data_IF_526974676374
#
_entry.id   IF_526974676374
#
_cell.length_a   1.000
_cell.length_b   1.000
_cell.length_c   1.000
_cell.angle_alpha   90.00
_cell.angle_beta   90.00
_cell.angle_gamma   90.00
#
_symmetry.space_group_name_H-M   'P 1'
#
loop_
_entity.id
_entity.type
_entity.pdbx_description
1 polymer ?
#
# COMPACT_ATOMS: atom_id res chain seq x y z
N UNK A 1 37.97 4.17 -11.16
CA UNK A 1 36.59 4.99 -11.49
C UNK A 1 35.43 3.94 -11.77
N UNK A 2 34.54 3.66 -10.61
CA UNK A 2 33.51 2.49 -11.08
C UNK A 2 32.87 3.30 -12.63
N UNK A 3 32.72 2.21 -13.70
CA UNK A 3 32.38 2.61 -14.83
C UNK A 3 30.74 2.78 -15.18
N UNK A 4 29.73 2.99 -13.71
CA UNK A 4 28.57 3.22 -13.48
C UNK A 4 28.54 4.46 -13.74
N UNK A 5 29.47 5.25 -13.57
CA UNK A 5 29.55 7.02 -13.33
C UNK A 5 29.41 7.34 -14.81
N UNK A 6 29.52 6.89 -15.63
CA UNK A 6 29.48 7.17 -16.88
C UNK A 6 27.94 8.06 -17.65
N UNK A 7 28.16 9.76 -17.83
CA UNK A 7 26.63 10.23 -18.18
C UNK A 7 25.78 9.37 -19.47
N UNK A 8 26.54 8.71 -20.22
CA UNK A 8 25.71 8.02 -21.28
C UNK A 8 25.02 7.13 -20.28
N UNK A 9 25.47 6.33 -19.85
CA UNK A 9 24.77 4.82 -18.99
C UNK A 9 23.63 5.44 -17.77
N UNK A 10 23.83 6.50 -17.42
CA UNK A 10 23.49 7.35 -16.29
C UNK A 10 22.03 7.74 -17.26
N UNK A 11 22.36 8.27 -17.70
CA UNK A 11 21.34 8.92 -18.76
C UNK A 11 20.04 7.67 -19.54
N UNK A 12 21.04 6.85 -19.95
CA UNK A 12 19.75 5.68 -20.65
C UNK A 12 19.35 4.56 -19.18
N UNK A 13 19.72 4.61 -18.17
CA UNK A 13 19.10 4.11 -17.34
C UNK A 13 18.08 4.77 -16.44
N UNK A 14 17.87 5.87 -16.50
CA UNK A 14 17.11 7.17 -16.46
C UNK A 14 16.18 7.25 -17.27
N UNK A 15 16.04 7.06 -18.68
CA UNK A 15 15.09 6.99 -19.42
C UNK A 15 14.62 5.25 -19.57
N UNK A 16 15.14 4.76 -19.27
CA UNK A 16 14.66 3.39 -18.72
C UNK A 16 13.61 3.33 -17.44
N UNK A 17 14.01 3.95 -16.43
CA UNK A 17 13.27 4.16 -15.56
C UNK A 17 12.07 4.99 -15.54
N UNK A 18 12.49 5.98 -16.25
CA UNK A 18 11.65 6.96 -16.52
C UNK A 18 9.87 6.60 -17.17
N UNK A 19 9.83 5.57 -17.60
CA UNK A 19 9.17 4.20 -18.78
C UNK A 19 8.32 3.76 -17.70
N UNK A 20 8.57 2.86 -16.58
CA UNK A 20 8.40 2.06 -15.75
C UNK A 20 8.03 3.23 -14.51
N UNK A 21 6.40 2.50 -14.39
CA UNK A 21 5.31 3.18 -13.66
C UNK A 21 5.31 3.01 -12.33
N UNK A 22 6.08 1.81 -11.86
CA UNK A 22 5.75 1.15 -10.88
C UNK A 22 7.42 1.39 -10.15
N UNK A 23 7.45 3.13 -9.14
CA UNK A 23 8.66 3.49 -8.68
C UNK A 23 9.25 2.30 -7.64
N UNK A 24 8.73 1.62 -6.90
CA UNK A 24 8.96 0.23 -6.08
C UNK A 24 9.74 -0.32 -6.25
N UNK A 25 9.96 -0.72 -8.18
CA UNK A 25 11.27 -1.62 -8.23
C UNK A 25 12.31 -0.95 -8.74
N UNK A 26 12.10 0.67 -9.00
CA UNK A 26 13.36 1.63 -9.68
C UNK A 26 14.30 1.05 -9.46
N UNK A 27 14.62 1.12 -7.76
CA UNK A 27 16.15 0.25 -7.06
C UNK A 27 16.64 -1.02 -7.66
N UNK A 28 15.60 -2.02 -7.90
CA UNK A 28 16.09 -2.87 -7.65
C UNK A 28 16.94 -3.10 -9.60
N UNK A 29 15.69 -3.01 -10.35
CA UNK A 29 15.84 -2.77 -11.62
C UNK A 29 16.81 -1.63 -12.54
N UNK A 30 17.29 -0.64 -11.54
CA UNK A 30 18.47 0.06 -11.98
C UNK A 30 19.79 -0.35 -11.77
N UNK A 31 19.85 -1.06 -10.20
CA UNK A 31 21.25 -2.35 -9.79
C UNK A 31 21.04 -3.54 -10.93
N UNK A 32 19.94 -3.86 -11.06
CA UNK A 32 20.73 -4.63 -12.48
C UNK A 32 21.11 -4.81 -13.72
N UNK A 33 20.57 -3.23 -14.26
CA UNK A 33 20.79 -2.75 -15.31
C UNK A 33 22.41 -2.35 -15.29
N UNK A 34 22.75 -1.96 -13.93
CA UNK A 34 23.96 -1.58 -13.69
C UNK A 34 24.97 -2.48 -13.85
N UNK A 35 24.81 -3.61 -13.29
CA UNK A 35 25.92 -4.82 -13.06
C UNK A 35 25.67 -5.33 -14.89
N UNK A 36 24.58 -5.39 -15.31
CA UNK A 36 24.45 -6.65 -16.37
C UNK A 36 24.90 -5.30 -17.74
N UNK A 37 25.61 -4.01 -17.36
CA UNK A 37 26.07 -2.95 -18.31
C UNK A 37 27.82 -3.38 -17.99
N UNK A 38 28.25 -2.97 -17.14
CA UNK A 38 29.42 -3.68 -16.26
C UNK A 38 30.01 -4.57 -16.77
N UNK A 39 29.20 -5.56 -16.64
CA UNK A 39 29.41 -7.30 -17.05
C UNK A 39 29.91 -7.02 -18.83
N UNK A 40 29.20 -6.61 -19.66
CA UNK A 40 29.35 -6.14 -21.43
C UNK A 40 30.27 -5.25 -21.11
N UNK A 41 30.87 -4.13 -20.66
CA UNK A 41 31.85 -3.15 -20.87
C UNK A 41 33.05 -3.93 -20.52
N UNK A 42 32.88 -4.46 -19.25
CA UNK A 42 34.17 -5.41 -18.83
C UNK A 42 34.46 -7.15 -19.78
N UNK A 43 33.64 -7.76 -20.45
CA UNK A 43 34.00 -8.60 -21.98
C UNK A 43 34.45 -7.69 -22.78
N UNK A 44 34.02 -6.62 -23.24
CA UNK A 44 35.11 -5.93 -24.33
C UNK A 44 36.28 -5.00 -23.85
N UNK A 45 36.12 -5.14 -22.81
CA UNK A 45 37.95 -4.46 -22.07
C UNK A 45 38.62 -5.95 -22.48
N UNK A 46 38.11 -7.13 -21.90
CA UNK A 46 39.06 -8.22 -22.01
C UNK A 46 39.57 -8.48 -23.38
N UNK A 47 38.67 -7.77 -24.21
CA UNK A 47 38.89 -7.88 -25.63
C UNK A 47 40.50 -7.03 -26.23
N UNK A 48 40.81 -6.04 -25.37
CA UNK A 48 41.50 -4.82 -25.83
C UNK A 48 40.58 -3.74 -26.25
N UNK A 49 39.45 -3.35 -26.00
CA UNK A 49 38.21 -2.21 -26.53
C UNK A 49 38.47 -1.21 -25.63
N UNK A 50 38.68 0.12 -26.05
CA UNK A 50 38.93 1.34 -25.03
C UNK A 50 37.63 1.52 -24.53
N UNK A 51 37.81 1.89 -23.13
CA UNK A 51 36.57 2.78 -22.28
C UNK A 51 35.33 2.65 -22.58
N UNK A 52 35.61 4.01 -23.54
CA UNK A 52 34.50 4.15 -24.14
C UNK A 52 33.94 3.77 -25.08
N UNK A 53 34.53 3.37 -26.14
CA UNK A 53 34.21 2.20 -27.24
C UNK A 53 33.37 1.30 -26.74
N UNK A 54 33.71 0.96 -25.51
CA UNK A 54 32.88 -0.45 -24.80
C UNK A 54 31.74 -0.19 -24.23
N UNK A 55 31.65 0.98 -23.33
CA UNK A 55 30.50 1.70 -23.07
C UNK A 55 29.45 1.93 -24.38
N UNK A 56 29.91 2.26 -25.39
CA UNK A 56 29.12 2.85 -26.69
C UNK A 56 28.49 1.07 -27.27
N UNK A 57 29.72 0.16 -27.07
CA UNK A 57 28.80 -1.02 -27.37
C UNK A 57 27.79 -1.72 -26.56
N UNK A 58 28.14 -1.59 -25.15
CA UNK A 58 27.62 -2.27 -24.35
C UNK A 58 25.83 -1.22 -24.24
N UNK A 59 25.71 -0.18 -24.38
CA UNK A 59 24.47 0.28 -24.33
C UNK A 59 23.76 0.04 -25.83
N UNK A 60 24.30 0.09 -27.25
CA UNK A 60 24.20 -0.52 -28.16
C UNK A 60 23.72 -1.86 -27.90
N UNK A 61 23.97 -2.85 -27.31
CA UNK A 61 24.09 -3.80 -26.96
C UNK A 61 23.05 -4.31 -25.85
N UNK A 62 22.56 -3.38 -25.66
CA UNK A 62 21.52 -3.60 -23.97
C UNK A 62 20.02 -2.98 -25.45
N UNK A 63 20.21 -2.08 -26.23
CA UNK A 63 19.26 -2.20 -27.13
C UNK A 63 18.72 -0.69 -26.72
N UNK A 64 17.16 -0.24 -27.33
CA UNK A 64 16.96 1.05 -27.14
C UNK A 64 16.20 0.56 -25.77
N UNK A 65 16.20 1.58 -24.92
CA UNK A 65 15.62 2.48 -23.50
C UNK A 65 14.34 1.85 -23.83
N UNK A 66 13.50 2.55 -25.21
CA UNK A 66 11.99 2.32 -25.50
C UNK A 66 11.31 1.06 -24.99
N UNK A 67 12.18 0.01 -25.95
CA UNK A 67 11.57 -1.03 -26.24
C UNK A 67 11.70 -1.60 -24.12
N UNK A 68 13.26 -1.52 -23.44
CA UNK A 68 13.09 -2.32 -22.67
C UNK A 68 12.92 -1.55 -21.72
N UNK A 69 12.34 -0.37 -21.45
CA UNK A 69 11.80 0.19 -20.47
C UNK A 69 10.70 0.13 -21.02
N UNK A 70 9.42 -0.47 -21.82
CA UNK A 70 7.62 -0.72 -22.19
C UNK A 70 7.89 -2.10 -21.33
N UNK A 71 8.97 -3.20 -21.80
CA UNK A 71 8.53 -4.60 -21.12
C UNK A 71 8.82 -4.48 -19.68
N UNK A 72 9.96 -3.95 -19.22
CA UNK A 72 9.91 -3.77 -17.65
C UNK A 72 8.73 -3.40 -17.28
N UNK A 73 8.47 -1.96 -17.45
CA UNK A 73 7.05 -1.68 -17.08
C UNK A 73 5.58 -2.82 -17.64
N UNK A 74 5.54 -2.99 -18.33
CA UNK A 74 4.75 -4.21 -17.94
C UNK A 74 4.62 -5.63 -17.34
N UNK A 75 5.89 -6.08 -16.67
CA UNK A 75 6.33 -6.95 -16.47
C UNK A 75 6.07 -6.60 -14.67
N UNK A 76 7.10 -5.41 -14.19
CA UNK A 76 6.18 -5.00 -13.35
C UNK A 76 5.08 -3.93 -12.69
N UNK A 77 4.27 -3.97 -13.70
CA UNK A 77 3.24 -3.18 -13.68
C UNK A 77 2.24 -3.49 -12.23
N UNK A 78 2.05 -1.96 -11.30
CA UNK A 78 1.09 -2.31 -10.01
C UNK A 78 0.29 -1.97 -10.59
N UNK A 79 -1.12 -2.72 -10.38
CA UNK A 79 -2.12 -2.75 -11.04
C UNK A 79 -3.06 -2.97 -9.52
N UNK A 80 -4.10 -2.08 -9.35
CA UNK A 80 -5.06 -2.14 -8.03
C UNK A 80 -6.08 -3.39 -9.09
N UNK A 81 -5.81 -4.38 -7.85
CA UNK A 81 -7.16 -5.47 -8.04
C UNK A 81 -8.17 -4.60 -8.27
N UNK A 82 -8.86 -4.54 -8.74
CA UNK A 82 -10.21 -3.11 -9.73
C UNK A 82 -11.22 -4.54 -9.40
N UNK A 83 -11.28 -6.19 -9.13
CA UNK A 83 -12.15 -6.70 -9.31
C UNK A 83 -12.61 -6.78 -7.51
N UNK A 84 -12.13 -7.19 -6.86
CA UNK A 84 -11.60 -6.62 -4.97
C UNK A 84 -12.13 -5.30 -4.64
N UNK A 85 -11.76 -4.33 -5.74
CA UNK A 85 -12.58 -2.83 -5.53
C UNK A 85 -13.91 -2.94 -5.58
N UNK A 86 -14.19 -3.52 -7.05
CA UNK A 86 -15.38 -3.51 -7.79
C UNK A 86 -16.49 -4.40 -6.20
N UNK A 87 -15.91 -5.61 -5.98
CA UNK A 87 -16.84 -6.60 -4.86
C UNK A 87 -17.22 -5.38 -3.79
N UNK A 88 -16.28 -4.95 -3.42
CA UNK A 88 -16.22 -4.40 -1.99
C UNK A 88 -17.44 -2.91 -2.12
N UNK A 89 -17.16 -2.47 -3.50
CA UNK A 89 -18.16 -0.52 -3.51
C UNK A 89 -19.59 -1.42 -4.04
N UNK A 90 -19.95 -3.14 -4.44
CA UNK A 90 -21.07 -3.58 -4.58
C UNK A 90 -22.00 -3.80 -3.51
N UNK A 91 -20.77 -4.54 -2.06
CA UNK A 91 -21.05 -4.72 -0.46
C UNK A 91 -21.52 -3.07 -0.09
N UNK A 92 -20.77 -1.89 -0.07
CA UNK A 92 -21.28 -1.17 0.40
C UNK A 92 -22.51 -0.67 0.00
N UNK A 93 -22.69 -0.60 -1.65
CA UNK A 93 -23.67 -0.54 -1.86
C UNK A 93 -25.00 -1.26 -1.52
N UNK A 94 -25.19 -2.29 -1.48
CA UNK A 94 -25.90 -3.34 -0.52
C UNK A 94 -26.12 -3.10 0.69
N UNK A 95 -25.50 -2.56 1.39
CA UNK A 95 -25.58 -2.14 2.53
C UNK A 95 -26.12 -0.70 3.02
N UNK A 96 -26.14 0.23 2.10
CA UNK A 96 -26.49 1.01 2.20
C UNK A 96 -28.22 1.02 1.28
N UNK A 97 -28.08 0.38 0.72
CA UNK A 97 -30.15 0.18 -0.39
C UNK A 97 -30.50 -0.47 1.19
N UNK A 98 -29.77 -1.60 1.16
CA UNK A 98 -30.88 -2.72 2.67
C UNK A 98 -30.75 -1.74 3.75
N UNK A 99 -30.48 -0.96 4.14
CA UNK A 99 -30.69 -0.31 5.91
C UNK A 99 -31.51 0.89 5.04
N UNK A 100 -31.46 1.59 3.72
CA UNK A 100 -32.66 1.95 3.77
C UNK A 100 -33.75 1.67 3.45
N UNK A 101 -34.01 0.66 3.00
CA UNK A 101 -35.16 0.37 2.46
C UNK A 101 -35.89 -0.13 4.34
N UNK A 102 -35.26 -0.87 5.15
CA UNK A 102 -35.72 -1.40 6.29
C UNK A 102 -35.90 0.44 7.08
N UNK A 103 -35.08 1.20 6.57
CA UNK A 103 -35.55 2.80 7.33
C UNK A 103 -36.79 3.20 6.71
N UNK A 104 -36.91 2.82 5.56
CA UNK A 104 -38.42 3.35 5.17
C UNK A 104 -39.91 2.61 5.42
N UNK A 105 -39.04 1.27 5.91
CA UNK A 105 -40.60 0.65 6.15
C UNK A 105 -40.91 0.38 7.86
N UNK A 106 -40.40 1.70 8.48
CA UNK A 106 -41.05 1.95 9.34
C UNK A 106 -40.89 0.67 10.33
N UNK A 107 -39.98 0.24 10.36
CA UNK A 107 -39.21 -1.74 11.45
C UNK A 107 -38.50 -1.06 12.09
N UNK A 108 -38.05 -0.12 12.49
CA UNK A 108 -37.65 0.67 13.33
C UNK A 108 -38.13 2.18 14.24
N UNK A 109 -39.42 1.90 14.15
CA UNK A 109 -40.41 2.70 14.56
C UNK A 109 -40.20 3.65 16.15
N UNK A 110 -38.72 3.50 16.79
CA UNK A 110 -38.74 3.69 17.97
C UNK A 110 -37.86 5.39 17.95
N UNK A 111 -37.73 6.36 18.18
CA UNK A 111 -36.98 7.80 17.98
C UNK A 111 -35.59 7.14 18.38
N UNK A 112 -35.06 6.63 19.11
CA UNK A 112 -33.66 5.91 18.97
C UNK A 112 -32.86 6.14 18.16
N UNK A 113 -34.03 5.51 16.62
CA UNK A 113 -33.04 4.75 15.83
C UNK A 113 -33.01 6.02 14.71
N UNK A 114 -33.47 6.66 15.04
CA UNK A 114 -33.38 8.38 13.90
C UNK A 114 -32.13 8.50 13.16
N UNK A 115 -32.00 8.75 11.86
CA UNK A 115 -30.51 8.80 10.86
C UNK A 115 -29.44 7.67 11.44
N UNK A 116 -30.25 6.37 11.25
CA UNK A 116 -29.15 4.90 10.92
C UNK A 116 -28.11 5.08 9.26
N UNK A 117 -29.14 5.19 8.51
CA UNK A 117 -28.61 5.46 6.93
C UNK A 117 -27.37 6.88 7.11
N UNK A 118 -27.91 7.66 7.53
CA UNK A 118 -26.87 9.17 7.93
C UNK A 118 -26.05 8.36 8.33
N UNK A 119 -25.90 7.90 9.68
CA UNK A 119 -24.21 7.87 10.28
C UNK A 119 -23.69 6.36 9.48
N UNK A 120 -24.40 5.99 8.39
CA UNK A 120 -23.84 4.72 8.25
C UNK A 120 -22.97 4.67 6.88
N UNK A 121 -23.70 6.13 6.09
CA UNK A 121 -22.80 6.82 5.10
C UNK A 121 -21.50 7.84 5.54
N UNK A 122 -21.46 8.34 6.47
CA UNK A 122 -20.64 9.46 7.41
C UNK A 122 -19.54 8.11 7.69
N UNK A 123 -19.74 6.40 8.19
CA UNK A 123 -18.49 5.70 8.31
C UNK A 123 -18.33 5.02 7.22
N UNK A 124 -19.04 4.76 5.98
CA UNK A 124 -18.75 4.29 4.83
C UNK A 124 -18.05 5.27 4.49
N UNK A 125 -17.81 7.05 4.00
CA UNK A 125 -17.33 7.62 3.48
C UNK A 125 -15.61 7.51 4.50
N UNK A 126 -15.73 7.99 5.63
CA UNK A 126 -14.51 7.89 6.86
C UNK A 126 -14.31 6.46 6.36
N UNK A 127 -14.43 5.49 6.16
CA UNK A 127 -13.58 3.90 5.59
C UNK A 127 -13.01 4.27 4.25
N UNK A 128 -13.62 5.10 3.47
CA UNK A 128 -13.25 5.23 1.79
C UNK A 128 -11.62 6.43 2.67
N UNK A 129 -11.84 7.10 2.83
CA UNK A 129 -10.97 8.25 2.84
C UNK A 129 -10.02 7.53 3.81
N UNK A 130 -9.94 6.62 5.23
CA UNK A 130 -8.89 5.97 5.59
C UNK A 130 -8.39 5.24 4.74
N UNK A 131 -8.78 4.45 3.78
CA UNK A 131 -8.34 3.49 2.92
C UNK A 131 -7.34 4.14 1.80
N UNK A 132 -7.83 5.38 1.72
CA UNK A 132 -7.27 6.27 0.60
C UNK A 132 -5.77 7.10 1.54
N UNK A 133 -5.79 7.18 2.37
CA UNK A 133 -4.75 7.38 2.88
C UNK A 133 -3.60 6.18 3.05
N UNK A 134 -4.11 4.97 3.84
CA UNK A 134 -3.27 4.13 4.02
C UNK A 134 -2.67 3.86 2.82
N UNK A 135 -3.24 3.69 1.54
CA UNK A 135 -2.62 3.15 0.52
C UNK A 135 -1.39 4.15 0.03
N UNK A 136 -1.75 5.27 0.23
CA UNK A 136 -0.15 6.00 0.12
C UNK A 136 1.00 6.23 1.21
N UNK A 137 0.63 5.41 2.11
CA UNK A 137 1.48 4.67 3.12
C UNK A 137 2.32 3.78 2.55
N UNK A 138 3.68 3.83 2.83
CA UNK A 138 4.84 2.73 2.82
C UNK A 138 4.94 2.16 3.64
N UNK A 139 3.93 1.08 3.66
CA UNK A 139 3.96 -0.29 5.19
C UNK A 139 5.38 -0.55 5.12
N UNK A 140 6.46 -0.39 4.56
CA UNK A 140 7.87 -0.73 5.01
C UNK A 140 8.38 -0.14 6.13
N UNK A 141 8.22 1.35 6.31
CA UNK A 141 8.10 2.26 6.95
C UNK A 141 7.63 2.22 8.61
N UNK A 142 6.52 1.37 8.27
CA UNK A 142 5.93 1.12 9.30
C UNK A 142 6.14 -0.47 10.36
N UNK A 143 7.40 -1.27 9.73
CA UNK A 143 8.17 -2.10 9.98
C UNK A 143 9.22 -1.91 11.03
N UNK A 144 9.92 -0.76 11.50
CA UNK A 144 10.87 0.13 12.44
C UNK A 144 10.01 0.52 13.65
N UNK A 145 7.93 0.38 13.77
CA UNK A 145 7.58 1.26 14.92
C UNK A 145 6.44 -0.38 15.22
N UNK A 146 6.84 -1.54 14.62
CA UNK A 146 5.86 -3.01 14.84
C UNK A 146 6.50 -3.20 16.73
N UNK A 147 7.13 -3.00 17.09
CA UNK A 147 7.49 -3.21 18.41
C UNK A 147 6.64 -2.52 19.28
N UNK A 148 6.78 -1.11 18.86
CA UNK A 148 5.64 0.02 19.85
C UNK A 148 4.02 -0.50 19.52
N UNK A 149 3.45 -0.64 18.09
CA UNK A 149 2.01 -1.38 17.89
C UNK A 149 1.62 -2.15 18.72
N UNK A 150 2.68 -2.87 18.54
CA UNK A 150 1.98 -4.31 19.46
C UNK A 150 2.19 -4.32 20.85
N UNK A 151 3.16 -3.22 21.93
CA UNK A 151 2.92 -3.07 22.84
C UNK A 151 1.80 -2.36 23.72
N UNK A 152 1.80 -1.27 22.23
CA UNK A 152 0.51 -0.31 22.79
C UNK A 152 -0.83 -1.01 22.86
N UNK A 153 -0.70 -2.09 21.54
CA UNK A 153 -2.33 -2.95 21.88
C UNK A 153 -2.22 -3.93 22.65
N UNK A 154 -1.05 -4.07 23.14
CA UNK A 154 -1.24 -5.40 24.09
C UNK A 154 -1.78 -4.41 25.87
N UNK A 155 -0.84 -3.22 25.98
CA UNK A 155 -1.61 -2.33 26.84
C UNK A 155 -2.45 -1.59 26.90
N UNK A 156 -3.36 -1.54 25.77
CA UNK A 156 -5.18 -1.59 25.12
C UNK A 156 -5.90 -2.46 25.94
N UNK A 157 -5.33 -3.93 25.28
CA UNK A 157 -6.26 -4.66 25.72
C UNK A 157 -6.47 -5.18 26.95
N UNK A 158 -5.38 -4.72 27.93
CA UNK A 158 -5.05 -4.64 29.11
C UNK A 158 -5.57 -3.98 29.77
N UNK A 159 -5.97 -2.79 29.64
CA UNK A 159 -6.73 -1.48 29.97
C UNK A 159 -8.18 -2.09 30.48
N UNK A 160 -8.40 -2.39 29.29
CA UNK A 160 -10.13 -2.86 28.96
C UNK A 160 -10.47 -3.98 30.37
N UNK A 161 -9.35 -4.67 31.10
CA UNK A 161 -9.41 -4.86 32.47
C UNK A 161 -9.73 -4.52 33.92
N UNK A 162 -9.62 -3.23 33.62
CA UNK A 162 -9.19 -2.24 35.03
C UNK A 162 -9.96 -1.02 34.65
N UNK A 163 -10.13 -0.68 33.05
CA UNK A 163 -11.21 0.50 32.90
C UNK A 163 -12.73 0.24 32.83
N UNK A 164 -13.33 0.03 33.55
CA UNK A 164 -14.72 -0.58 33.87
C UNK A 164 -15.59 1.17 33.20
N UNK A 165 -15.64 0.44 31.22
CA UNK A 165 -16.46 1.54 30.65
C UNK A 165 -17.28 0.87 30.33
N UNK A 166 -18.12 -0.22 31.19
CA UNK A 166 -19.43 -0.76 30.71
C UNK A 166 -20.02 -1.80 30.15
N UNK A 167 -20.67 -2.30 30.25
CA UNK A 167 -20.95 -4.25 29.46
C UNK A 167 -22.00 -2.91 27.99
N UNK A 168 -21.91 -3.75 26.91
CA UNK A 168 -23.15 -3.60 25.90
C UNK A 168 -22.88 -4.59 25.81
N UNK A 169 -24.47 -5.52 26.03
CA UNK A 169 -24.84 -6.75 25.74
C UNK A 169 -23.80 -7.63 26.68
N UNK A 170 -23.89 -7.16 27.78
CA UNK A 170 -22.85 -8.35 28.24
C UNK A 170 -21.26 -8.61 27.78
N UNK A 171 -20.94 -7.51 26.66
CA UNK A 171 -19.77 -7.78 26.37
C UNK A 171 -18.56 -6.59 26.80
N UNK A 172 -17.16 -6.75 27.56
CA UNK A 172 -16.68 -6.03 27.52
C UNK A 172 -15.27 -5.16 26.55
N UNK A 173 -14.86 -3.83 26.68
CA UNK A 173 -13.90 -3.22 25.70
C UNK A 173 -14.03 -2.68 24.91
N UNK A 174 -15.85 -1.99 25.05
CA UNK A 174 -15.98 -0.83 24.58
C UNK A 174 -15.65 0.35 24.68
N UNK A 175 -14.78 1.41 24.03
CA UNK A 175 -14.57 2.21 24.47
C UNK A 175 -15.62 3.45 23.84
N UNK A 176 -16.09 4.19 24.55
CA UNK A 176 -17.06 5.47 24.02
C UNK A 176 -16.31 7.03 24.31
N UNK A 177 -15.58 7.89 23.00
CA UNK A 177 -15.58 8.98 23.18
C UNK A 177 -16.35 9.73 22.08
N UNK A 178 -17.09 10.58 22.81
CA UNK A 178 -18.14 11.38 22.32
C UNK A 178 -19.25 10.72 21.61
N UNK A 179 -19.85 10.71 20.56
CA UNK A 179 -20.34 10.48 19.39
C UNK A 179 -19.64 9.20 18.61
N UNK A 180 -18.02 8.38 19.09
CA UNK A 180 -17.70 7.45 18.80
C UNK A 180 -17.66 6.42 19.67
N UNK A 181 -18.05 5.08 18.85
CA UNK A 181 -17.91 3.81 19.89
C UNK A 181 -17.12 2.89 18.97
N UNK A 182 -16.15 1.86 19.87
CA UNK A 182 -15.44 1.11 18.92
C UNK A 182 -15.22 0.02 19.89
N UNK A 183 -15.21 -0.94 19.69
CA UNK A 183 -14.36 -2.20 20.48
C UNK A 183 -12.92 -2.58 20.48
N UNK A 184 -12.48 -2.50 21.64
CA UNK A 184 -11.00 -2.82 21.37
C UNK A 184 -10.33 -3.87 20.93
N UNK A 185 -10.92 -4.96 21.04
CA UNK A 185 -11.21 -6.21 20.75
C UNK A 185 -11.36 -6.86 18.94
N UNK A 186 -12.24 -6.02 18.48
CA UNK A 186 -12.81 -5.75 17.17
C UNK A 186 -11.30 -5.15 16.10
N UNK A 187 -10.72 -4.02 16.83
CA UNK A 187 -10.06 -3.39 16.25
C UNK A 187 -8.62 -3.76 16.25
N UNK A 188 -7.87 -4.29 17.14
CA UNK A 188 -7.06 -4.93 17.84
C UNK A 188 -6.13 -6.18 17.08
N UNK A 189 -6.97 -7.04 15.98
CA UNK A 189 -6.39 -8.09 15.32
C UNK A 189 -5.82 -6.88 14.16
N UNK A 190 -6.11 -5.90 13.86
CA UNK A 190 -5.73 -5.44 12.39
C UNK A 190 -4.00 -4.69 13.11
N UNK A 191 -3.82 -4.09 14.14
CA UNK A 191 -2.81 -3.41 14.83
C UNK A 191 -1.69 -4.70 15.09
N UNK A 192 -2.45 -5.75 14.92
CA UNK A 192 -0.93 -6.71 15.21
C UNK A 192 -0.85 -7.61 14.26
N UNK A 193 -1.88 -7.46 13.32
CA UNK A 193 -1.18 -7.86 11.61
C UNK A 193 0.10 -6.98 11.51
N UNK A 194 -0.21 -5.37 11.21
CA UNK A 194 0.40 -4.58 11.08
C UNK A 194 1.81 -4.53 12.22
N UNK A 195 1.77 -5.26 13.57
CA UNK A 195 3.20 -5.49 14.53
C UNK A 195 3.77 -6.70 13.63
N UNK A 196 2.93 -7.82 13.25
CA UNK A 196 3.80 -8.67 12.90
C UNK A 196 4.25 -8.94 11.36
N UNK A 197 4.15 -8.12 10.59
CA UNK A 197 4.35 -8.00 9.23
C UNK A 197 5.94 -7.43 8.81
#
# INVERSE_FOLDING_TARGET
>A
MSTVNHPKVEKYIEEVCGLIKNKRVHKNIKEELIDHIEEIIQEYRDVGITEEEAIDKAIMQMGSYEVIGRDLNMVHKASPDWMLLGITALFILVSIFTLGFIQKNNALTHSSYANFLGKTIIYASGGIILTAVLLKIDYRKLKKYSKYVYSGVIILLISQIFINTGYINGAMGWIVIGPISFNAFNIAPFFLIIALA
#
